data_IF_561532297292
#
_entry.id   IF_561532297292
#
_cell.length_a   1.000
_cell.length_b   1.000
_cell.length_c   1.000
_cell.angle_alpha   90.00
_cell.angle_beta   90.00
_cell.angle_gamma   90.00
#
_symmetry.space_group_name_H-M   'P 1'
#
loop_
_entity.id
_entity.type
_entity.pdbx_description
1 polymer ?
#
# COMPACT_ATOMS: atom_id res chain seq x y z
N UNK A 1 18.25 -5.23 -1.21
CA UNK A 1 17.60 -3.93 -1.35
C UNK A 1 17.44 -3.48 -3.07
N UNK A 2 16.77 -2.99 -3.26
CA UNK A 2 16.89 -2.24 -4.54
C UNK A 2 18.04 -1.10 -4.56
N UNK A 3 19.01 -1.00 -5.13
CA UNK A 3 19.62 0.15 -5.14
C UNK A 3 19.86 0.90 -6.34
N UNK A 4 19.71 1.83 -6.78
CA UNK A 4 19.63 2.38 -8.37
C UNK A 4 21.19 3.40 -7.43
N UNK A 5 22.34 3.18 -8.20
CA UNK A 5 23.17 3.92 -7.62
C UNK A 5 23.81 4.51 -6.84
N UNK A 6 22.55 6.02 -6.72
CA UNK A 6 22.98 6.71 -5.23
C UNK A 6 21.85 6.62 -4.23
N UNK A 7 20.51 5.68 -5.22
CA UNK A 7 19.92 5.66 -3.94
C UNK A 7 19.39 3.93 -3.49
N UNK A 8 19.22 4.28 -2.62
CA UNK A 8 19.43 2.83 -1.66
C UNK A 8 17.47 2.64 -1.02
N UNK A 9 17.01 1.78 -1.55
CA UNK A 9 15.38 1.90 -0.81
C UNK A 9 15.25 1.32 0.29
N UNK A 10 15.94 0.65 0.87
CA UNK A 10 16.36 0.85 2.75
C UNK A 10 16.56 1.79 3.33
N UNK A 11 17.29 2.86 3.08
CA UNK A 11 17.31 3.86 3.80
C UNK A 11 16.60 5.05 3.83
N UNK A 12 16.29 5.53 2.51
CA UNK A 12 15.08 6.83 2.30
C UNK A 12 14.00 5.24 0.84
N UNK A 13 12.89 5.82 1.18
CA UNK A 13 11.83 5.28 0.45
C UNK A 13 11.51 6.09 -0.82
N UNK A 14 11.49 7.69 -0.57
CA UNK A 14 11.21 8.73 -1.78
C UNK A 14 12.55 9.13 -2.66
N UNK A 15 13.95 8.48 -2.62
CA UNK A 15 14.84 8.61 -2.95
C UNK A 15 14.47 8.58 -4.86
N UNK A 16 14.70 9.25 -5.31
CA UNK A 16 14.89 8.99 -7.42
C UNK A 16 16.31 9.73 -7.52
N UNK A 17 16.81 9.23 -9.38
CA UNK A 17 17.70 9.80 -9.56
C UNK A 17 17.49 9.86 -11.18
N UNK A 18 17.96 10.84 -12.07
CA UNK A 18 17.98 11.03 -13.17
C UNK A 18 18.48 9.75 -13.92
N UNK A 19 17.65 9.54 -14.86
CA UNK A 19 18.01 8.07 -16.01
C UNK A 19 17.46 8.78 -17.29
N UNK A 20 18.43 8.88 -18.01
CA UNK A 20 17.52 8.67 -19.35
C UNK A 20 16.40 10.26 -19.80
N UNK A 21 16.52 10.96 -18.97
CA UNK A 21 15.54 12.17 -19.27
C UNK A 21 14.26 12.09 -18.23
N UNK A 22 14.75 10.81 -17.57
CA UNK A 22 13.08 10.57 -16.21
C UNK A 22 13.72 10.40 -15.08
N UNK A 23 12.87 10.39 -14.03
CA UNK A 23 12.98 9.93 -12.83
C UNK A 23 13.16 8.69 -12.11
N UNK A 24 13.94 7.77 -11.66
CA UNK A 24 13.91 6.70 -11.40
C UNK A 24 14.06 6.17 -10.08
N UNK A 25 13.68 5.27 -8.79
CA UNK A 25 13.58 5.61 -7.61
C UNK A 25 12.66 4.34 -7.51
N UNK A 26 12.68 4.21 -6.05
CA UNK A 26 12.23 3.30 -5.67
C UNK A 26 10.83 2.84 -5.43
N UNK A 27 10.07 3.93 -5.83
CA UNK A 27 8.52 3.72 -5.91
C UNK A 27 8.54 4.51 -7.31
N UNK A 28 7.65 4.02 -8.16
CA UNK A 28 7.50 4.16 -9.20
C UNK A 28 6.55 5.60 -9.46
N UNK A 29 5.62 5.84 -8.45
CA UNK A 29 4.97 6.99 -8.23
C UNK A 29 5.85 8.45 -8.04
N UNK A 30 6.10 7.95 -7.05
CA UNK A 30 6.99 8.83 -6.74
C UNK A 30 8.53 9.59 -7.48
N UNK A 31 9.34 8.33 -8.72
CA UNK A 31 9.70 8.54 -9.52
C UNK A 31 9.24 9.63 -10.61
N UNK A 32 7.85 9.47 -11.08
CA UNK A 32 7.12 9.46 -12.32
C UNK A 32 6.69 11.82 -11.64
N UNK A 33 6.54 11.56 -10.08
CA UNK A 33 5.86 12.49 -9.78
C UNK A 33 7.19 13.81 -9.75
N UNK A 34 8.11 13.39 -9.59
CA UNK A 34 9.10 14.11 -9.56
C UNK A 34 9.91 14.09 -10.96
N UNK A 35 9.41 13.59 -11.83
CA UNK A 35 10.03 13.73 -13.61
C UNK A 35 9.71 15.05 -13.76
N UNK A 36 10.46 15.49 -14.82
CA UNK A 36 10.17 16.72 -15.72
C UNK A 36 8.71 16.59 -16.92
N UNK A 37 8.64 17.16 -17.70
CA UNK A 37 7.76 17.05 -18.98
C UNK A 37 9.29 16.69 -19.96
N UNK A 38 10.56 17.13 -19.78
CA UNK A 38 11.38 16.92 -20.66
C UNK A 38 11.44 16.16 -21.83
N UNK A 39 11.46 14.81 -21.18
CA UNK A 39 11.66 13.85 -22.10
C UNK A 39 10.45 13.35 -22.98
N UNK A 40 9.12 14.45 -22.70
CA UNK A 40 7.33 13.85 -22.93
C UNK A 40 7.77 15.06 -24.25
N UNK A 41 8.51 15.92 -24.49
CA UNK A 41 8.33 17.02 -25.55
C UNK A 41 9.84 16.27 -26.68
N UNK A 42 9.92 14.91 -26.14
CA UNK A 42 10.84 14.72 -27.58
C UNK A 42 10.96 13.67 -27.77
N UNK A 43 10.52 12.86 -29.13
CA UNK A 43 10.14 12.07 -29.65
C UNK A 43 11.47 10.89 -29.38
N UNK A 44 12.38 11.27 -29.18
CA UNK A 44 14.00 10.30 -28.90
C UNK A 44 13.89 10.18 -27.67
N UNK A 45 13.68 10.70 -26.74
CA UNK A 45 14.05 10.16 -25.52
C UNK A 45 12.48 9.62 -25.12
N UNK A 46 11.57 9.37 -25.86
CA UNK A 46 10.14 8.22 -25.99
C UNK A 46 10.96 6.99 -26.31
N UNK A 47 11.03 7.16 -27.47
CA UNK A 47 11.86 5.74 -28.40
C UNK A 47 12.95 5.07 -27.31
N UNK A 48 13.72 5.71 -26.75
CA UNK A 48 14.89 5.56 -26.43
C UNK A 48 14.67 4.77 -25.17
N UNK A 49 13.22 4.93 -24.75
CA UNK A 49 12.77 3.67 -23.66
C UNK A 49 11.97 2.68 -24.30
N UNK A 50 12.61 1.79 -24.65
CA UNK A 50 12.66 0.49 -25.53
C UNK A 50 11.07 -0.17 -24.59
N UNK A 51 10.79 0.11 -23.29
CA UNK A 51 9.25 -0.05 -22.99
C UNK A 51 8.19 0.43 -23.36
N UNK A 52 8.00 1.46 -24.48
CA UNK A 52 6.86 2.15 -24.60
C UNK A 52 6.91 1.83 -26.22
N UNK A 53 7.89 1.31 -27.00
CA UNK A 53 7.70 1.29 -28.50
C UNK A 53 6.10 0.44 -28.82
N UNK A 54 5.48 -0.40 -27.82
CA UNK A 54 4.35 -1.33 -28.01
C UNK A 54 3.12 0.31 -27.75
N UNK A 55 3.62 1.47 -27.14
CA UNK A 55 2.12 1.98 -27.32
C UNK A 55 3.07 2.97 -28.20
N UNK A 56 2.06 3.90 -29.55
CA UNK A 56 2.27 4.83 -30.09
C UNK A 56 2.52 5.72 -29.27
N UNK A 57 3.12 6.57 -28.72
CA UNK A 57 3.25 7.69 -28.07
C UNK A 57 3.76 8.63 -29.09
N UNK A 58 3.39 9.94 -29.38
CA UNK A 58 4.05 10.96 -29.77
C UNK A 58 4.21 11.71 -28.98
N UNK A 59 5.66 12.59 -29.00
CA UNK A 59 5.96 13.71 -28.20
C UNK A 59 5.00 14.85 -28.31
N UNK A 60 4.58 15.28 -27.21
CA UNK A 60 3.89 16.60 -26.39
C UNK A 60 4.45 17.63 -27.53
N UNK A 61 3.22 18.16 -28.61
CA UNK A 61 3.47 19.77 -28.99
C UNK A 61 3.34 20.58 -28.63
N UNK A 62 1.88 20.55 -27.86
CA UNK A 62 1.45 21.98 -27.29
C UNK A 62 1.08 21.98 -26.21
N UNK A 63 1.34 22.21 -25.15
CA UNK A 63 0.65 22.03 -24.18
C UNK A 63 0.78 23.05 -23.06
N UNK A 64 0.26 23.71 -21.95
CA UNK A 64 0.34 25.10 -21.41
C UNK A 64 1.39 24.77 -20.17
N UNK A 65 1.71 23.75 -20.04
CA UNK A 65 3.06 23.64 -19.12
C UNK A 65 4.29 23.61 -19.64
N UNK A 66 5.59 23.92 -19.11
CA UNK A 66 6.50 24.26 -19.84
C UNK A 66 7.72 23.03 -19.53
N UNK A 67 8.29 22.48 -20.15
CA UNK A 67 9.06 21.31 -20.48
C UNK A 67 9.90 21.02 -18.95
N UNK A 68 10.39 22.11 -18.39
CA UNK A 68 11.03 21.95 -16.89
C UNK A 68 9.46 21.94 -15.25
N UNK A 69 8.72 21.65 -15.77
CA UNK A 69 7.56 21.65 -14.88
C UNK A 69 7.43 19.88 -14.82
N UNK A 70 7.97 19.32 -13.08
CA UNK A 70 7.43 18.68 -12.69
C UNK A 70 5.72 17.87 -13.37
N UNK A 71 5.54 16.37 -12.93
CA UNK A 71 4.73 15.72 -12.77
C UNK A 71 3.30 16.42 -11.67
N UNK A 72 3.84 16.42 -10.45
CA UNK A 72 3.61 16.77 -9.22
C UNK A 72 2.83 18.30 -9.79
N UNK A 73 3.57 19.13 -10.48
CA UNK A 73 2.80 20.49 -10.43
C UNK A 73 1.35 20.03 -11.19
N UNK A 74 1.67 19.70 -12.09
CA UNK A 74 0.68 19.18 -13.13
C UNK A 74 -0.66 18.51 -12.26
N UNK A 75 0.06 17.71 -11.29
CA UNK A 75 -1.03 16.73 -10.98
C UNK A 75 -1.86 17.78 -9.65
N UNK A 76 -0.99 18.52 -9.05
CA UNK A 76 -1.65 19.53 -8.29
C UNK A 76 -2.59 20.47 -8.63
N UNK A 77 -2.42 20.93 -10.13
CA UNK A 77 -3.01 21.35 -10.83
C UNK A 77 -4.36 20.71 -12.06
N UNK A 78 -4.89 19.49 -11.08
CA UNK A 78 -5.86 18.66 -11.81
C UNK A 78 -5.40 18.13 -12.98
N UNK A 79 -4.28 18.08 -13.49
CA UNK A 79 -3.89 17.91 -15.18
C UNK A 79 -4.62 18.80 -15.89
N UNK A 80 -5.52 19.91 -15.69
CA UNK A 80 -6.00 20.44 -16.91
C UNK A 80 -5.30 21.19 -17.77
N UNK A 81 -5.85 21.37 -19.09
CA UNK A 81 -4.41 21.87 -20.17
C UNK A 81 -5.11 23.07 -20.88
N UNK A 82 -6.72 23.32 -20.62
CA UNK A 82 -7.70 24.20 -20.87
C UNK A 82 -8.79 24.59 -20.18
N UNK A 83 -9.26 25.54 -20.01
CA UNK A 83 -10.46 25.89 -19.18
C UNK A 83 -11.59 26.37 -20.14
N UNK A 84 -12.64 25.62 -20.17
CA UNK A 84 -13.40 26.10 -21.46
C UNK A 84 -14.63 26.03 -20.62
N UNK A 85 -14.85 27.33 -20.51
CA UNK A 85 -16.15 28.24 -19.93
C UNK A 85 -17.12 28.16 -20.73
N UNK A 86 -17.34 28.17 -21.85
CA UNK A 86 -18.23 28.01 -23.19
C UNK A 86 -19.10 26.71 -23.66
N UNK A 87 -19.02 25.80 -22.40
CA UNK A 87 -19.61 24.84 -22.42
C UNK A 87 -21.18 24.40 -21.62
N UNK A 88 -22.36 23.92 -22.05
CA UNK A 88 -23.42 23.68 -21.11
C UNK A 88 -22.91 22.04 -20.35
N UNK A 89 -23.24 22.41 -19.36
CA UNK A 89 -22.68 21.17 -18.07
C UNK A 89 -23.76 20.01 -18.72
N UNK A 90 -25.24 20.90 -19.14
CA UNK A 90 -26.39 19.87 -19.23
C UNK A 90 -26.00 19.23 -20.26
N UNK A 91 -26.07 19.62 -21.37
CA UNK A 91 -25.56 18.59 -22.72
C UNK A 91 -24.25 17.91 -22.54
N UNK A 92 -23.54 18.22 -21.49
CA UNK A 92 -22.24 17.36 -21.53
C UNK A 92 -22.57 16.16 -20.67
N UNK A 93 -23.58 16.30 -19.19
CA UNK A 93 -24.36 15.48 -18.79
C UNK A 93 -24.95 14.76 -19.61
N UNK A 94 -26.07 15.24 -20.63
CA UNK A 94 -27.09 14.53 -21.21
C UNK A 94 -26.50 13.31 -22.32
N UNK A 95 -25.02 13.80 -22.39
CA UNK A 95 -24.50 13.02 -24.00
C UNK A 95 -23.20 11.80 -22.98
N UNK A 96 -22.96 12.00 -21.56
CA UNK A 96 -22.29 11.11 -21.26
C UNK A 96 -22.44 10.16 -20.16
N UNK A 97 -24.29 10.49 -19.58
CA UNK A 97 -24.47 9.70 -18.90
C UNK A 97 -24.37 8.46 -18.89
N UNK A 98 -24.32 7.56 -17.68
CA UNK A 98 -23.99 6.11 -18.22
C UNK A 98 -25.88 5.50 -18.19
N UNK A 99 -26.07 4.62 -18.98
CA UNK A 99 -27.07 4.17 -19.43
C UNK A 99 -27.79 3.80 -18.41
N UNK A 100 -26.47 2.63 -17.49
CA UNK A 100 -27.49 2.10 -16.14
C UNK A 100 -26.02 1.86 -15.34
N UNK A 101 -26.06 2.54 -13.96
CA UNK A 101 -25.06 2.46 -13.15
C UNK A 101 -24.77 0.97 -12.83
N UNK A 102 -23.94 -0.23 -12.57
CA UNK A 102 -23.71 -0.46 -11.26
C UNK A 102 -22.74 -0.92 -10.29
N UNK A 103 -23.16 -0.96 -8.87
CA UNK A 103 -22.03 -0.91 -8.17
C UNK A 103 -21.45 -2.01 -7.85
N UNK A 104 -20.43 -2.84 -7.53
CA UNK A 104 -20.07 -3.46 -7.02
C UNK A 104 -19.71 -3.40 -5.33
N UNK A 105 -19.97 -4.18 -4.30
CA UNK A 105 -19.65 -3.91 -2.78
C UNK A 105 -18.51 -5.54 -3.35
N UNK A 106 -17.47 -4.53 -2.98
CA UNK A 106 -16.05 -5.31 -2.70
C UNK A 106 -16.50 -5.74 -1.06
N UNK A 107 -16.92 -7.00 -1.02
CA UNK A 107 -16.34 -7.69 0.55
C UNK A 107 -15.59 -8.30 0.66
N UNK A 108 -14.77 -7.46 1.24
CA UNK A 108 -12.92 -7.78 1.51
C UNK A 108 -12.89 -9.11 1.81
N UNK A 109 -12.24 -10.22 1.30
CA UNK A 109 -12.33 -10.99 1.33
C UNK A 109 -12.08 -11.95 2.77
N UNK A 110 -13.66 -12.61 3.34
CA UNK A 110 -13.84 -12.51 3.96
C UNK A 110 -13.20 -14.58 4.74
N UNK A 111 -12.47 -14.83 3.54
CA UNK A 111 -11.72 -16.28 3.76
C UNK A 111 -10.47 -16.14 5.21
N UNK A 112 -9.62 -14.94 4.63
CA UNK A 112 -8.46 -14.91 6.08
C UNK A 112 -9.36 -14.57 7.10
N UNK A 113 -9.95 -13.99 7.67
CA UNK A 113 -10.58 -13.32 8.96
C UNK A 113 -10.91 -14.78 9.40
N UNK A 114 -12.13 -15.93 8.46
CA UNK A 114 -12.29 -17.35 9.19
C UNK A 114 -10.77 -18.23 9.76
N UNK A 115 -10.18 -17.91 9.07
CA UNK A 115 -8.73 -18.66 9.22
C UNK A 115 -7.57 -18.43 10.75
N UNK A 116 -7.92 -16.90 10.67
CA UNK A 116 -7.53 -16.21 11.62
C UNK A 116 -7.82 -16.28 12.77
N UNK A 117 -9.44 -16.39 13.11
CA UNK A 117 -10.12 -16.80 14.17
C UNK A 117 -10.25 -18.26 14.47
N UNK A 118 -9.76 -18.99 13.60
CA UNK A 118 -9.58 -20.55 14.50
C UNK A 118 -8.35 -20.58 14.85
N UNK A 119 -7.14 -20.27 14.18
CA UNK A 119 -5.59 -19.86 14.97
C UNK A 119 -5.63 -19.12 16.26
N UNK A 120 -6.26 -18.43 16.36
CA UNK A 120 -6.77 -17.38 17.59
C UNK A 120 -7.27 -17.94 18.51
N UNK A 121 -8.70 -18.89 18.36
CA UNK A 121 -9.10 -19.73 19.05
C UNK A 121 -8.60 -20.94 19.80
N UNK A 122 -8.03 -21.61 18.71
CA UNK A 122 -6.77 -22.74 19.21
C UNK A 122 -5.57 -22.32 19.88
N UNK A 123 -4.94 -21.22 19.88
CA UNK A 123 -3.91 -20.87 20.68
C UNK A 123 -4.22 -20.53 21.89
N UNK A 124 -5.59 -19.77 21.97
CA UNK A 124 -5.72 -19.62 23.66
C UNK A 124 -6.31 -20.17 24.14
N UNK A 125 -6.99 -21.29 23.81
CA UNK A 125 -7.52 -22.83 24.27
C UNK A 125 -6.44 -23.81 24.94
N UNK A 126 -5.19 -24.04 24.15
CA UNK A 126 -4.05 -24.40 24.53
C UNK A 126 -3.27 -23.40 25.84
N UNK A 127 -3.03 -22.60 26.11
CA UNK A 127 -2.36 -21.57 26.78
C UNK A 127 -2.99 -21.67 27.92
N UNK A 128 -4.20 -21.84 27.70
CA UNK A 128 -5.64 -21.47 28.75
C UNK A 128 -5.54 -22.85 29.81
N UNK A 129 -5.53 -23.89 28.66
CA UNK A 129 -5.29 -25.08 29.58
C UNK A 129 -4.02 -25.57 29.95
N UNK A 130 -3.23 -25.13 29.83
CA UNK A 130 -1.56 -25.50 30.01
C UNK A 130 -1.63 -24.24 31.69
N UNK A 131 -2.07 -23.18 31.91
CA UNK A 131 -2.31 -22.38 32.91
C UNK A 131 -2.81 -22.87 33.29
N UNK A 132 -4.42 -23.86 33.22
CA UNK A 132 -5.09 -24.32 34.40
C UNK A 132 -4.22 -25.54 35.58
N UNK A 133 -3.71 -26.37 34.55
CA UNK A 133 -2.63 -27.72 34.76
C UNK A 133 -2.16 -27.37 35.57
N UNK A 134 -1.44 -26.37 35.70
CA UNK A 134 -0.17 -26.33 36.53
C UNK A 134 -0.21 -25.07 37.78
N UNK A 135 -2.06 -24.58 37.89
CA UNK A 135 -2.64 -24.30 38.62
C UNK A 135 -3.16 -24.94 39.75
N UNK A 136 -3.99 -26.15 39.17
CA UNK A 136 -4.42 -27.09 39.60
C UNK A 136 -3.13 -28.30 40.37
N UNK A 137 -2.37 -28.14 39.73
CA UNK A 137 -1.47 -29.15 40.82
C UNK A 137 -1.16 -28.38 41.71
N UNK A 138 -0.70 -26.97 41.49
CA UNK A 138 -0.14 -26.34 42.38
C UNK A 138 -0.43 -26.22 43.91
N UNK A 139 -2.16 -25.59 43.43
CA UNK A 139 -2.96 -26.06 44.69
C UNK A 139 -3.70 -27.43 45.27
N UNK A 140 -3.12 -28.37 44.63
CA UNK A 140 -3.35 -29.60 45.01
C UNK A 140 -1.97 -29.92 45.82
N UNK A 141 -0.86 -30.00 45.31
CA UNK A 141 0.12 -29.97 46.27
C UNK A 141 0.46 -29.29 47.28
N UNK A 142 0.45 -27.97 47.41
CA UNK A 142 -0.09 -26.88 48.37
C UNK A 142 -0.80 -27.72 49.35
N UNK A 143 -1.79 -27.93 49.62
CA UNK A 143 -3.41 -28.72 50.46
C UNK A 143 -2.87 -29.96 50.82
N UNK A 144 -2.31 -30.77 49.93
CA UNK A 144 -1.21 -31.83 50.62
C UNK A 144 -0.51 -31.36 51.22
N UNK A 145 0.28 -30.69 51.22
CA UNK A 145 1.60 -30.79 52.36
C UNK A 145 1.25 -29.98 53.49
N UNK A 146 -0.37 -29.09 53.28
CA UNK A 146 -0.34 -28.73 54.59
C UNK A 146 -1.36 -29.62 55.37
N UNK A 147 -1.93 -30.78 54.53
CA UNK A 147 -2.73 -31.82 55.63
C UNK A 147 -1.68 -32.50 55.97
N UNK A 148 -0.27 -32.82 55.34
CA UNK A 148 0.88 -33.90 56.61
C UNK A 148 1.58 -32.90 57.39
N UNK A 149 1.41 -31.53 57.28
CA UNK A 149 2.08 -30.97 58.06
C UNK A 149 1.21 -31.06 59.66
N UNK A 150 0.04 -30.55 59.36
CA UNK A 150 -1.20 -30.88 60.85
C UNK A 150 -1.08 -32.27 61.01
N UNK A 151 -1.00 -33.45 60.17
CA UNK A 151 -0.75 -34.29 60.95
C UNK A 151 0.36 -34.87 61.89
N UNK A 152 1.64 -34.17 61.41
CA UNK A 152 2.86 -34.44 61.89
C UNK A 152 2.83 -33.16 63.47
N UNK A 153 2.24 -32.23 63.67
CA UNK A 153 2.26 -31.40 64.76
C UNK A 153 1.09 -32.05 65.80
N UNK A 154 0.38 -33.39 65.15
CA UNK A 154 -0.32 -34.15 66.61
C UNK A 154 0.22 -35.18 66.78
N UNK A 155 1.09 -35.60 66.45
CA UNK A 155 1.93 -36.48 66.73
C UNK A 155 3.67 -36.23 67.66
N UNK A 156 3.76 -34.80 68.20
CA UNK A 156 5.06 -34.81 68.59
C UNK A 156 4.06 -34.15 70.13
#
# INVERSE_FOLDING_TARGET
>A
PIVYSKCNCGSSWTCTQSSQGMMVGCYPLESLLQTTLQCFYNQSCIDSTNKFTQLNISSLKTSQYQMNTTIQSILNNLMVEEYIINKSYENYFNQCAPSSCSYNYMKNYQGTQGIINIISLYSGLVILTRCLSVVLIKLCSYKSNRITIEITDQNT
#
